data_IF_639402686575
#
_entry.id   IF_639402686575
#
_cell.length_a   1.000
_cell.length_b   1.000
_cell.length_c   1.000
_cell.angle_alpha   90.00
_cell.angle_beta   90.00
_cell.angle_gamma   90.00
#
_symmetry.space_group_name_H-M   'P 1'
#
loop_
_entity.id
_entity.type
_entity.pdbx_description
1 polymer ?
#
# COMPACT_ATOMS: atom_id res chain seq x y z
N UNK A 1 -3.27 -17.68 -8.98
CA UNK A 1 -3.42 -17.49 -7.88
C UNK A 1 -4.06 -18.51 -6.73
N UNK A 2 -4.06 -19.32 -6.81
CA UNK A 2 -4.68 -20.81 -6.01
C UNK A 2 -4.36 -20.00 -4.11
N UNK A 3 -3.30 -19.37 -3.97
CA UNK A 3 -2.61 -19.45 -2.66
C UNK A 3 -1.74 -17.93 -2.87
N UNK A 4 -2.74 -16.93 -2.54
CA UNK A 4 -2.44 -15.76 -2.44
C UNK A 4 -1.72 -14.86 -1.02
N UNK A 5 -0.36 -15.57 -0.96
CA UNK A 5 0.43 -15.02 0.66
C UNK A 5 0.77 -13.51 0.87
N UNK A 6 -0.57 -13.33 1.33
CA UNK A 6 0.53 -11.96 2.05
C UNK A 6 0.77 -11.58 3.24
N UNK A 7 2.52 -11.73 3.17
CA UNK A 7 2.97 -11.72 4.76
C UNK A 7 3.03 -9.74 5.29
N UNK A 8 2.43 -9.55 6.64
CA UNK A 8 2.37 -8.01 6.88
C UNK A 8 3.57 -7.90 7.67
N UNK A 9 4.25 -7.25 7.16
CA UNK A 9 5.72 -6.88 8.21
C UNK A 9 5.55 -4.74 8.56
N UNK A 10 5.76 -5.22 9.87
CA UNK A 10 5.71 -3.58 10.58
C UNK A 10 7.31 -3.75 11.61
N UNK A 11 8.24 -4.32 10.84
CA UNK A 11 9.48 -4.08 11.70
C UNK A 11 10.36 -2.79 11.51
N UNK A 12 10.88 -2.73 12.51
CA UNK A 12 11.58 -1.01 12.62
C UNK A 12 12.77 -1.00 11.06
N UNK A 13 13.05 -2.46 10.56
CA UNK A 13 14.01 -2.65 9.57
C UNK A 13 12.81 -2.23 8.39
N UNK A 14 11.70 -2.61 8.02
CA UNK A 14 10.80 -2.86 6.77
C UNK A 14 10.59 -1.33 6.98
N UNK A 15 10.28 -0.08 7.83
CA UNK A 15 9.86 0.83 8.26
C UNK A 15 10.85 1.68 7.70
N UNK A 16 12.35 1.78 7.79
CA UNK A 16 13.38 2.40 7.34
C UNK A 16 13.55 2.21 5.82
N UNK A 17 13.02 0.67 5.49
CA UNK A 17 13.10 0.88 4.31
C UNK A 17 12.39 1.62 3.22
N UNK A 18 11.36 1.77 3.97
CA UNK A 18 10.15 2.72 3.81
C UNK A 18 10.73 4.14 3.71
N UNK A 19 11.56 4.84 4.36
CA UNK A 19 11.93 6.20 4.45
C UNK A 19 12.56 6.53 3.69
N UNK A 20 13.84 5.17 3.28
CA UNK A 20 14.73 5.42 1.68
C UNK A 20 14.03 5.85 0.79
N UNK A 21 13.28 4.97 0.32
CA UNK A 21 11.99 5.02 -0.32
C UNK A 21 11.61 6.32 -1.02
N UNK A 22 11.05 6.78 0.03
CA UNK A 22 9.44 7.86 0.13
C UNK A 22 10.21 9.23 -0.18
N UNK A 23 12.05 9.37 0.54
CA UNK A 23 12.87 10.18 0.43
C UNK A 23 12.89 10.54 -0.88
N UNK A 24 13.16 9.30 -2.40
CA UNK A 24 12.88 9.49 -3.72
C UNK A 24 11.93 9.85 -4.06
N UNK A 25 10.49 10.22 -3.57
CA UNK A 25 9.13 10.81 -3.99
C UNK A 25 9.09 11.94 -3.68
N UNK A 26 9.18 12.43 -2.51
CA UNK A 26 9.51 13.56 -1.76
C UNK A 26 8.95 14.69 -2.68
N UNK A 27 9.52 15.15 -3.75
CA UNK A 27 9.40 15.97 -4.72
C UNK A 27 8.34 15.91 -5.28
N UNK A 28 8.41 14.80 -6.20
CA UNK A 28 6.89 14.31 -6.95
C UNK A 28 5.49 14.42 -6.05
N UNK A 29 5.19 13.82 -5.38
CA UNK A 29 4.42 14.26 -3.96
C UNK A 29 3.82 15.50 -3.47
N UNK A 30 5.39 16.52 -3.81
CA UNK A 30 4.64 17.80 -3.29
C UNK A 30 3.91 18.57 -4.93
N UNK A 31 4.78 18.24 -5.98
CA UNK A 31 4.23 18.48 -6.98
C UNK A 31 2.69 18.18 -7.54
N UNK A 32 2.83 16.69 -6.99
CA UNK A 32 1.65 16.58 -7.26
C UNK A 32 0.34 16.89 -6.02
N UNK A 33 1.06 17.69 -4.86
CA UNK A 33 -0.17 17.90 -3.75
C UNK A 33 -0.94 16.74 -3.26
N UNK A 34 -0.29 15.45 -3.09
CA UNK A 34 -0.66 14.62 -2.80
C UNK A 34 -0.20 14.60 -0.96
N UNK A 35 -1.32 13.97 -0.52
CA UNK A 35 -0.78 14.06 1.01
C UNK A 35 0.28 12.90 1.36
N UNK A 36 1.39 13.22 2.38
CA UNK A 36 2.40 12.56 2.58
C UNK A 36 2.51 12.72 4.23
N UNK A 37 2.92 11.69 4.81
CA UNK A 37 3.72 12.03 5.89
C UNK A 37 5.29 11.43 5.71
N UNK A 38 6.18 12.97 6.44
CA UNK A 38 7.55 12.98 6.20
C UNK A 38 8.27 13.64 7.01
N UNK A 39 8.09 13.50 8.58
CA UNK A 39 8.62 15.02 9.27
C UNK A 39 10.29 14.56 9.76
N UNK A 40 10.96 14.20 8.68
CA UNK A 40 12.36 14.70 8.80
C UNK A 40 13.01 15.29 7.95
N UNK A 41 13.73 16.18 9.23
CA UNK A 41 14.95 17.18 8.23
C UNK A 41 15.79 16.78 8.11
N UNK A 42 16.39 15.91 8.95
CA UNK A 42 17.71 15.08 9.45
C UNK A 42 17.87 13.92 9.22
N UNK A 43 18.41 13.15 8.17
CA UNK A 43 18.93 11.79 7.97
C UNK A 43 19.19 10.87 8.79
N UNK A 44 19.61 11.39 9.79
CA UNK A 44 20.57 10.52 10.80
C UNK A 44 19.73 9.23 11.42
N UNK A 45 20.77 8.27 11.35
CA UNK A 45 19.66 7.09 12.21
C UNK A 45 19.14 7.28 13.86
N UNK A 46 20.13 7.94 14.48
CA UNK A 46 19.42 8.20 15.35
C UNK A 46 18.49 8.83 15.60
N UNK A 47 18.31 9.94 14.92
CA UNK A 47 16.62 10.51 14.43
C UNK A 47 15.55 9.65 13.87
N UNK A 48 16.30 9.48 13.13
CA UNK A 48 15.01 7.81 12.40
C UNK A 48 14.75 7.24 13.62
N UNK A 49 15.63 6.49 14.12
CA UNK A 49 14.88 4.95 15.25
C UNK A 49 14.18 6.00 16.29
N UNK A 50 14.68 7.05 16.80
CA UNK A 50 13.68 8.04 18.28
C UNK A 50 12.58 8.32 16.89
N UNK A 51 12.28 9.09 16.34
CA UNK A 51 10.85 8.80 15.27
C UNK A 51 10.03 7.77 14.79
N UNK A 52 10.89 6.90 14.31
CA UNK A 52 9.87 5.26 14.55
C UNK A 52 9.47 5.05 15.64
N UNK A 53 10.10 5.56 17.11
CA UNK A 53 9.27 4.88 18.17
C UNK A 53 8.20 6.17 18.50
N UNK A 54 8.54 7.26 17.88
CA UNK A 54 7.48 8.09 18.59
C UNK A 54 6.07 7.91 17.59
N UNK A 55 6.42 7.93 16.53
CA UNK A 55 5.26 7.05 15.64
C UNK A 55 4.81 6.10 15.74
N UNK A 56 5.43 5.35 16.41
CA UNK A 56 4.21 4.07 16.55
C UNK A 56 3.82 4.15 17.57
N UNK A 57 4.10 4.87 18.49
CA UNK A 57 3.29 4.85 19.97
C UNK A 57 2.24 6.01 19.43
N UNK A 58 2.78 7.31 18.62
CA UNK A 58 1.28 8.09 18.33
C UNK A 58 0.35 7.47 17.80
N UNK A 59 0.80 6.60 16.06
CA UNK A 59 -0.36 6.29 15.46
C UNK A 59 -0.74 4.70 15.78
N UNK A 60 -0.03 3.82 16.81
CA UNK A 60 -0.54 2.69 17.48
C UNK A 60 -0.36 1.17 16.73
N UNK A 61 0.98 1.83 16.35
CA UNK A 61 1.57 0.67 15.07
C UNK A 61 1.02 -0.88 15.07
N UNK A 62 1.22 -1.43 16.52
CA UNK A 62 0.53 -2.66 16.96
C UNK A 62 -0.66 -3.07 17.08
N UNK A 63 -1.45 -2.20 16.97
CA UNK A 63 -3.27 -1.99 17.20
C UNK A 63 -3.44 -2.01 15.32
N UNK A 64 -2.86 -1.07 14.79
CA UNK A 64 -3.36 -0.83 13.29
C UNK A 64 -2.93 -2.09 12.51
N UNK A 65 -1.68 -2.78 12.93
CA UNK A 65 -1.31 -4.58 12.71
C UNK A 65 -2.15 -5.36 12.86
N UNK A 66 -2.72 -5.80 13.79
CA UNK A 66 -3.59 -6.28 14.20
C UNK A 66 -4.80 -6.40 13.73
N UNK A 67 -4.96 -4.59 13.35
CA UNK A 67 -6.95 -4.83 12.98
C UNK A 67 -6.56 -4.64 11.23
N UNK A 68 -5.51 -4.06 10.70
CA UNK A 68 -5.71 -4.58 9.17
C UNK A 68 -5.41 -6.50 8.75
N UNK A 69 -5.11 -6.87 9.59
CA UNK A 69 -4.74 -8.89 9.99
C UNK A 69 -6.04 -9.21 10.09
N UNK A 70 -7.10 -8.59 10.48
CA UNK A 70 -8.49 -8.46 10.94
C UNK A 70 -9.49 -8.18 9.77
N UNK A 71 -8.97 -7.67 9.17
CA UNK A 71 -9.90 -6.46 8.10
C UNK A 71 -9.40 -7.47 6.96
N UNK A 72 -8.37 -7.96 6.73
CA UNK A 72 -7.89 -8.80 5.79
C UNK A 72 -8.31 -10.44 6.04
N UNK A 73 -8.75 -10.35 7.05
CA UNK A 73 -9.50 -11.92 7.58
C UNK A 73 -10.48 -12.30 7.02
N UNK A 74 -11.54 -10.83 7.21
CA UNK A 74 -12.84 -10.75 6.68
C UNK A 74 -12.86 -10.58 5.38
N UNK A 75 -11.92 -10.32 4.77
CA UNK A 75 -12.19 -10.08 2.90
C UNK A 75 -11.21 -11.07 1.80
N UNK A 76 -10.37 -11.79 2.86
CA UNK A 76 -9.51 -12.29 1.70
C UNK A 76 -10.30 -13.74 0.85
N UNK A 77 -11.25 -14.27 1.52
CA UNK A 77 -12.36 -15.30 0.48
C UNK A 77 -12.49 -14.65 -0.72
N UNK A 78 -13.46 -12.95 -0.70
CA UNK A 78 -13.74 -12.77 -1.68
C UNK A 78 -12.84 -12.13 -2.47
N UNK A 79 -11.79 -11.25 -2.08
CA UNK A 79 -10.87 -10.69 -2.86
C UNK A 79 -9.85 -11.87 -3.55
N UNK A 80 -9.41 -12.84 -2.55
CA UNK A 80 -8.59 -13.95 -3.41
C UNK A 80 -9.87 -14.90 -4.32
N UNK A 81 -10.77 -14.67 -4.51
CA UNK A 81 -11.81 -15.62 -5.84
C UNK A 81 -12.19 -14.59 -6.77
N UNK A 82 -12.00 -13.36 -6.34
CA UNK A 82 -11.81 -12.37 -7.59
C UNK A 82 -10.94 -12.32 -8.20
N UNK A 83 -9.49 -11.96 -7.48
CA UNK A 83 -8.05 -12.06 -8.30
C UNK A 83 -8.32 -13.26 -8.87
N UNK A 84 -8.20 -14.53 -8.58
CA UNK A 84 -8.03 -15.27 -9.35
C UNK A 84 -9.24 -15.37 -10.81
N UNK A 85 -10.05 -14.61 -11.48
CA UNK A 85 -10.33 -14.33 -12.39
C UNK A 85 -9.27 -13.43 -13.57
N UNK A 86 -8.59 -13.17 -13.00
CA UNK A 86 -6.96 -12.26 -13.72
C UNK A 86 -6.23 -12.26 -13.88
N UNK A 87 -6.20 -14.02 -12.98
CA UNK A 87 -4.35 -14.46 -12.62
C UNK A 87 -3.73 -14.94 -13.76
N UNK A 88 -4.18 -15.25 -15.78
CA UNK A 88 -3.75 -15.18 -16.10
C UNK A 88 -2.06 -14.42 -16.19
N UNK A 89 -2.22 -13.04 -15.47
CA UNK A 89 -1.37 -12.16 -15.90
C UNK A 89 -0.63 -11.88 -14.27
N UNK A 90 -0.35 -12.84 -13.24
CA UNK A 90 0.23 -12.74 -12.13
C UNK A 90 1.40 -13.12 -12.17
N UNK A 91 2.38 -12.47 -12.00
CA UNK A 91 3.78 -13.05 -11.38
C UNK A 91 4.37 -13.60 -10.28
N UNK A 92 3.87 -13.68 -9.45
CA UNK A 92 3.49 -13.81 -8.34
C UNK A 92 2.66 -14.42 -6.89
N UNK A 93 3.18 -15.08 -6.11
CA UNK A 93 1.70 -15.87 -5.07
C UNK A 93 2.03 -15.56 -3.75
N UNK A 94 3.36 -14.75 -3.61
CA UNK A 94 3.23 -13.94 -2.41
C UNK A 94 3.75 -12.71 -2.34
N UNK A 95 3.09 -11.67 -1.47
CA UNK A 95 3.62 -10.54 -1.31
C UNK A 95 4.14 -10.06 -0.13
N UNK A 96 4.49 -8.72 0.25
CA UNK A 96 4.62 -8.20 1.33
C UNK A 96 4.37 -7.07 1.45
N UNK A 97 3.45 -6.97 2.64
CA UNK A 97 2.44 -6.22 2.80
C UNK A 97 3.25 -5.07 4.14
N UNK A 98 3.90 -3.86 4.04
CA UNK A 98 5.24 -3.18 5.15
C UNK A 98 3.82 -2.32 5.41
N UNK A 99 3.53 -2.40 7.30
CA UNK A 99 3.01 -1.26 7.31
C UNK A 99 3.95 0.12 7.62
N UNK A 100 3.34 1.57 7.03
CA UNK A 100 4.60 1.94 7.73
C UNK A 100 4.11 3.74 7.92
N UNK A 101 4.56 4.56 8.25
CA UNK A 101 4.11 6.08 8.46
C UNK A 101 4.26 6.73 7.59
N UNK A 102 5.26 6.59 6.63
CA UNK A 102 5.47 7.55 5.89
C UNK A 102 5.70 7.34 4.57
N UNK A 103 5.60 8.45 3.69
CA UNK A 103 4.80 8.27 2.39
C UNK A 103 3.31 8.93 2.33
N UNK A 104 2.78 8.51 1.02
CA UNK A 104 1.90 8.83 0.53
C UNK A 104 0.61 8.19 1.26
N UNK A 105 -0.87 7.94 0.69
CA UNK A 105 -1.94 6.95 1.48
C UNK A 105 -1.26 5.39 1.27
N UNK A 106 -0.59 4.85 -0.09
CA UNK A 106 -0.26 3.83 -0.29
C UNK A 106 1.10 3.99 -1.75
N UNK A 107 1.87 2.94 -1.52
CA UNK A 107 2.72 3.05 -2.69
C UNK A 107 2.96 1.02 -2.87
N UNK A 108 3.43 1.16 -4.33
CA UNK A 108 4.09 -0.49 -4.52
C UNK A 108 5.57 0.00 -4.44
N UNK A 109 6.65 -1.02 -4.47
CA UNK A 109 7.49 -1.03 -4.78
C UNK A 109 8.08 -2.34 -5.60
N UNK A 110 8.22 -2.49 -6.90
CA UNK A 110 8.53 -3.81 -7.74
C UNK A 110 9.97 -4.75 -7.09
N UNK A 111 9.65 -6.41 -7.45
CA UNK A 111 8.53 -6.94 -7.91
C UNK A 111 7.05 -7.24 -6.72
N UNK A 112 7.63 -7.09 -5.44
CA UNK A 112 6.59 -7.78 -4.79
C UNK A 112 6.26 -6.78 -3.32
N UNK A 113 6.40 -5.91 -2.85
CA UNK A 113 6.08 -4.97 -2.01
C UNK A 113 5.43 -4.02 -2.02
N UNK A 114 4.46 -3.78 -1.02
CA UNK A 114 3.13 -2.88 -0.75
C UNK A 114 3.45 -2.37 0.37
N UNK A 115 3.18 -1.18 0.75
CA UNK A 115 3.56 -0.25 1.56
C UNK A 115 2.05 0.52 2.07
N UNK A 116 1.87 0.15 3.33
CA UNK A 116 0.32 0.98 3.99
C UNK A 116 1.00 1.67 4.53
N UNK A 117 0.02 3.31 4.75
CA UNK A 117 0.57 4.14 5.40
C UNK A 117 -1.28 4.08 6.56
N UNK A 118 -0.28 4.13 7.72
CA UNK A 118 -1.43 3.68 9.05
C UNK A 118 -2.09 5.01 9.49
N UNK A 119 -1.29 6.01 9.27
CA UNK A 119 -1.64 7.26 9.99
C UNK A 119 -2.94 8.13 9.40
N UNK A 120 -3.73 7.51 8.38
CA UNK A 120 -4.95 8.09 7.84
C UNK A 120 -5.72 6.50 7.85
N UNK A 121 -7.14 6.86 7.80
CA UNK A 121 -7.96 5.79 7.34
C UNK A 121 -8.50 4.90 8.67
N UNK A 122 -9.24 3.82 7.93
CA UNK A 122 -9.60 3.01 8.97
C UNK A 122 -9.32 2.10 8.49
N UNK A 123 -8.99 0.78 8.93
CA UNK A 123 -9.10 -0.95 8.41
C UNK A 123 -9.42 -1.48 7.37
N UNK A 124 -10.21 -0.66 7.22
CA UNK A 124 -11.11 -1.29 5.90
C UNK A 124 -10.77 -0.62 4.97
N UNK A 125 -10.23 0.78 4.66
CA UNK A 125 -9.43 1.52 3.66
C UNK A 125 -8.39 1.16 3.49
N UNK A 126 -7.46 1.00 4.85
CA UNK A 126 -6.19 0.31 4.62
C UNK A 126 -5.93 -0.85 3.74
N UNK A 127 -7.51 -1.91 3.46
CA UNK A 127 -7.37 -2.87 2.45
C UNK A 127 -7.51 -2.59 1.60
N UNK A 128 -8.43 -1.51 0.95
CA UNK A 128 -8.96 -0.47 -0.19
C UNK A 128 -7.67 -0.23 -1.09
N UNK A 129 -6.50 0.60 -0.08
CA UNK A 129 -5.11 0.54 -0.20
C UNK A 129 -4.19 -0.38 -0.77
N UNK A 130 -4.04 -1.05 0.19
CA UNK A 130 -4.01 -2.33 -0.24
C UNK A 130 -3.99 -3.62 -1.38
N UNK A 131 -5.00 -3.06 -1.59
CA UNK A 131 -5.58 -3.68 -3.22
C UNK A 131 -5.16 -3.02 -4.32
N UNK A 132 -5.79 -1.62 -4.24
CA UNK A 132 -5.16 -0.96 -5.59
C UNK A 132 -3.52 -1.20 -5.67
N UNK A 133 -2.57 -0.80 -4.71
CA UNK A 133 -1.04 -1.04 -4.78
C UNK A 133 -0.80 -2.52 -5.42
N UNK A 134 -1.50 -3.31 -5.38
CA UNK A 134 -1.42 -5.12 -5.56
C UNK A 134 -1.70 -4.89 -6.97
N UNK A 135 -2.74 -4.46 -7.30
CA UNK A 135 -3.61 -4.70 -8.84
C UNK A 135 -2.23 -3.78 -9.86
N UNK A 136 -1.54 -2.34 -9.41
CA UNK A 136 -0.47 -1.80 -9.99
C UNK A 136 0.99 -3.38 -10.11
N UNK A 137 0.49 -3.85 -8.75
CA UNK A 137 1.84 -4.85 -8.97
C UNK A 137 1.38 -6.25 -9.92
N UNK A 138 0.62 -6.47 -10.07
CA UNK A 138 -0.46 -7.80 -10.65
C UNK A 138 -0.25 -7.19 -12.28
N UNK A 139 -0.41 -6.12 -12.34
CA UNK A 139 -0.53 -5.38 -13.80
C UNK A 139 1.06 -4.40 -14.54
N UNK A 140 1.90 -4.80 -13.62
CA UNK A 140 3.20 -4.38 -13.77
C UNK A 140 3.28 -4.32 -15.37
N UNK A 141 3.51 -5.42 -15.65
CA UNK A 141 4.00 -5.34 -17.20
C UNK A 141 3.03 -4.54 -17.85
N UNK A 142 1.56 -4.95 -17.94
CA UNK A 142 0.54 -4.32 -18.89
C UNK A 142 0.77 -2.53 -18.37
N UNK A 143 1.17 -1.87 -17.62
CA UNK A 143 1.17 -0.32 -17.51
C UNK A 143 2.31 -0.18 -17.21
N UNK A 144 3.37 -0.67 -17.75
CA UNK A 144 4.87 -0.12 -17.56
C UNK A 144 5.18 0.93 -18.92
N UNK A 145 4.51 0.65 -19.78
CA UNK A 145 4.07 1.85 -21.01
C UNK A 145 3.36 2.93 -20.89
N UNK A 146 2.47 2.80 -19.87
CA UNK A 146 1.50 3.81 -19.18
C UNK A 146 2.16 5.23 -19.26
N UNK A 147 1.41 6.04 -19.44
CA UNK A 147 1.81 7.45 -18.37
C UNK A 147 0.95 7.38 -17.09
N UNK A 148 1.83 8.17 -16.11
CA UNK A 148 1.27 7.72 -14.81
C UNK A 148 -0.23 7.99 -14.44
N UNK A 149 -1.00 9.10 -14.77
CA UNK A 149 -2.90 9.16 -15.01
C UNK A 149 -3.30 8.31 -15.72
N UNK A 150 -2.89 7.18 -16.49
CA UNK A 150 -3.37 6.23 -17.23
C UNK A 150 -3.17 5.50 -16.57
N UNK A 151 -2.39 5.03 -15.88
CA UNK A 151 -2.01 3.45 -15.04
C UNK A 151 -2.93 3.67 -13.94
N UNK A 152 -2.91 4.82 -13.54
CA UNK A 152 -3.72 4.84 -12.11
C UNK A 152 -5.24 4.76 -12.43
N UNK A 153 -6.21 5.27 -14.00
CA UNK A 153 -7.31 5.19 -14.01
C UNK A 153 -7.28 3.92 -14.45
N UNK A 154 -6.47 3.38 -15.03
CA UNK A 154 -6.35 1.52 -15.35
C UNK A 154 -7.10 1.18 -14.25
N UNK A 155 -6.00 1.26 -12.85
CA UNK A 155 -6.26 0.39 -11.59
C UNK A 155 -7.54 0.57 -11.11
N UNK A 156 -7.47 1.69 -11.34
CA UNK A 156 -9.15 2.39 -10.47
C UNK A 156 -10.34 1.85 -11.25
N UNK A 157 -10.35 1.64 -12.41
CA UNK A 157 -11.34 1.31 -13.12
C UNK A 157 -11.57 -0.42 -13.30
N UNK A 158 -9.61 -1.05 -12.51
CA UNK A 158 -10.01 -2.60 -12.31
C UNK A 158 -10.30 -3.01 -11.20
N UNK A 159 -10.27 -1.91 -10.13
CA UNK A 159 -10.85 -1.86 -8.85
C UNK A 159 -12.22 -2.07 -8.78
N UNK A 160 -12.50 -0.91 -8.88
CA UNK A 160 -14.24 -0.70 -8.93
C UNK A 160 -14.62 -2.12 -9.75
N UNK A 161 -14.51 -2.77 -11.33
CA UNK A 161 -14.96 -3.97 -11.55
C UNK A 161 -14.92 -5.20 -10.85
N UNK A 162 -13.58 -5.09 -10.02
CA UNK A 162 -13.45 -6.44 -9.14
C UNK A 162 -14.35 -6.22 -7.91
N UNK A 163 -14.07 -5.52 -7.25
CA UNK A 163 -14.28 -5.24 -6.12
C UNK A 163 -14.90 -4.42 -5.10
N UNK A 164 -15.88 -3.48 -6.80
CA UNK A 164 -16.77 -2.67 -5.89
C UNK A 164 -18.40 -2.89 -5.72
N UNK A 165 -18.28 -4.69 -5.25
CA UNK A 165 -19.30 -4.88 -4.57
C UNK A 165 -18.44 -5.65 -3.37
N UNK A 166 -17.46 -5.53 -2.82
CA UNK A 166 -16.58 -5.35 -1.79
C UNK A 166 -16.63 -4.12 -0.78
N UNK A 167 -16.01 -3.46 -1.49
CA UNK A 167 -16.09 -1.87 -1.38
C UNK A 167 -16.96 -1.03 -1.98
N UNK A 168 -18.06 -0.64 -2.00
CA UNK A 168 -18.95 0.30 -2.41
C UNK A 168 -18.66 1.27 -2.32
N UNK A 169 -17.68 1.97 -1.30
CA UNK A 169 -17.48 3.44 -0.90
C UNK A 169 -16.20 3.59 -1.17
N UNK A 170 -15.43 2.96 -2.12
CA UNK A 170 -13.91 2.91 -2.64
C UNK A 170 -14.01 4.34 -3.77
N UNK A 171 -13.18 5.23 -3.32
CA UNK A 171 -12.74 6.91 -3.72
C UNK A 171 -11.83 6.52 -4.96
N UNK A 172 -12.26 6.36 -6.41
CA UNK A 172 -11.00 6.38 -7.19
C UNK A 172 -10.01 7.78 -7.05
N UNK A 173 -8.82 7.35 -7.00
CA UNK A 173 -7.79 8.66 -6.86
C UNK A 173 -7.98 9.84 -7.92
N UNK A 174 -8.45 10.89 -7.13
CA UNK A 174 -8.45 11.95 -8.29
C UNK A 174 -6.87 12.77 -8.46
N UNK A 175 -6.22 11.95 -9.09
CA UNK A 175 -5.11 12.40 -9.71
C UNK A 175 -4.81 13.57 -10.69
#
# INVERSE_FOLDING_TARGET
>A
MKDLALDFDASEKSIIESIEIVKEFISFLEEMKMYYYFPFSEMSEAVIQTQIKVDSETFRLTDAETNIKVAWKKYASGIISKLCTITDTSNHSAYRCVLTFYGPYGYYYTPDTIYVNITKGTPDEWIETLLHELLHLIFSEKIESMEHLEEERFIDSTFVDLFGDIFPNYKVQNI
#
